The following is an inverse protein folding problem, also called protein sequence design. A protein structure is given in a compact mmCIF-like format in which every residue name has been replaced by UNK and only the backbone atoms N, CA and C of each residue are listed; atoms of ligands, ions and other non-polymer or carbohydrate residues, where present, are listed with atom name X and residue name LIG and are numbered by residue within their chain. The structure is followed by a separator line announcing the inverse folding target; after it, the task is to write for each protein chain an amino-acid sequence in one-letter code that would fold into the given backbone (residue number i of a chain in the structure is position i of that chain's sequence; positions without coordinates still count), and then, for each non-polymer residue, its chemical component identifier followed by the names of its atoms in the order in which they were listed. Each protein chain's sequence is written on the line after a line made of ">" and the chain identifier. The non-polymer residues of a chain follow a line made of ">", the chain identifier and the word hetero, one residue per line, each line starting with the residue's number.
data_IF_210488674259
#
_entry.id   IF_210488674259
#
_cell.length_a   1.000
_cell.length_b   1.000
_cell.length_c   1.000
_cell.angle_alpha   90.00
_cell.angle_beta   90.00
_cell.angle_gamma   90.00
#
_symmetry.space_group_name_H-M   'P 1'
#
loop_
_entity.id
_entity.type
_entity.pdbx_description
1 polymer ?
#
# COMPACT_ATOMS: atom_id res chain seq x y z
N UNK A 1 -0.88 48.98 41.65
CA UNK A 1 0.15 50.05 40.75
C UNK A 1 0.86 49.40 39.90
N UNK A 2 0.82 49.93 38.27
CA UNK A 2 0.23 50.93 37.48
C UNK A 2 -0.35 50.81 36.36
N UNK A 3 -0.97 51.06 35.60
CA UNK A 3 -1.42 51.99 34.60
C UNK A 3 -0.28 52.62 33.28
N UNK A 4 -0.95 52.47 32.60
CA UNK A 4 -0.64 52.85 31.23
C UNK A 4 -0.93 52.45 30.04
N UNK A 5 -1.99 52.53 29.10
CA UNK A 5 -2.70 53.70 28.56
C UNK A 5 -1.67 54.38 27.50
N UNK A 6 -2.45 54.53 26.29
CA UNK A 6 -3.24 54.65 25.32
C UNK A 6 -2.49 55.20 24.23
N UNK A 7 -3.10 54.97 22.95
CA UNK A 7 -3.87 55.93 22.12
C UNK A 7 -5.14 55.20 20.64
N UNK A 8 -5.98 55.84 21.12
CA UNK A 8 -7.04 55.76 19.76
C UNK A 8 -6.78 56.74 18.61
N UNK A 9 -7.14 55.87 17.45
CA UNK A 9 -7.45 56.72 16.07
C UNK A 9 -8.78 56.76 16.19
N UNK A 10 -9.63 57.22 16.16
CA UNK A 10 -11.36 57.52 15.69
C UNK A 10 -11.73 57.85 13.86
N UNK A 11 -11.84 57.19 13.10
CA UNK A 11 -12.78 57.84 12.09
C UNK A 11 -14.07 57.67 11.58
N UNK A 12 -15.43 58.22 12.39
CA UNK A 12 -16.52 58.54 12.42
C UNK A 12 -16.84 58.98 11.25
N UNK A 13 -17.91 58.53 9.80
CA UNK A 13 -18.68 59.09 9.11
C UNK A 13 -20.02 58.72 9.37
N UNK A 14 -20.48 59.84 9.51
CA UNK A 14 -22.11 59.64 9.73
C UNK A 14 -22.64 59.53 8.48
N UNK A 15 -23.76 59.01 7.78
CA UNK A 15 -24.34 58.91 6.69
C UNK A 15 -25.97 58.94 7.22
N UNK A 16 -26.70 59.85 7.38
CA UNK A 16 -27.99 60.52 7.62
C UNK A 16 -29.39 59.98 6.30
N UNK A 17 -29.83 58.84 6.87
CA UNK A 17 -31.26 58.74 5.96
C UNK A 17 -32.35 58.21 6.80
N UNK A 18 -33.48 58.52 5.96
CA UNK A 18 -34.74 58.64 7.12
C UNK A 18 -35.55 57.28 7.39
N UNK A 19 -36.47 57.28 8.49
CA UNK A 19 -37.67 56.56 8.23
C UNK A 19 -37.95 55.69 7.44
N UNK A 20 -38.62 54.41 7.76
CA UNK A 20 -40.01 54.13 8.05
C UNK A 20 -40.31 52.82 8.37
N UNK A 21 -40.82 52.68 9.49
CA UNK A 21 -41.36 51.22 9.89
C UNK A 21 -42.10 50.10 8.80
N UNK A 22 -42.16 49.22 9.14
CA UNK A 22 -42.32 47.74 9.30
C UNK A 22 -41.91 46.58 9.32
N UNK A 23 -42.23 45.26 10.07
CA UNK A 23 -43.18 44.13 10.67
C UNK A 23 -41.54 43.10 11.10
N UNK A 24 -41.53 43.42 12.62
CA UNK A 24 -40.68 41.91 13.04
C UNK A 24 -41.72 40.65 13.01
N UNK A 25 -40.82 39.92 12.15
CA UNK A 25 -41.20 38.48 11.95
C UNK A 25 -39.92 37.90 11.74
N UNK A 26 -39.87 36.81 13.32
CA UNK A 26 -38.37 36.15 13.69
C UNK A 26 -38.17 35.27 12.39
N UNK A 27 -36.71 35.31 11.79
CA UNK A 27 -35.92 33.92 11.19
C UNK A 27 -34.26 33.91 11.53
N UNK A 28 -34.77 32.52 12.18
CA UNK A 28 -32.88 32.11 12.69
C UNK A 28 -32.07 32.88 12.05
N UNK A 29 -30.82 32.19 12.76
CA UNK A 29 -29.54 33.28 12.25
C UNK A 29 -28.97 32.64 11.39
N UNK A 30 -28.22 33.48 10.35
CA UNK A 30 -27.51 32.82 9.01
C UNK A 30 -26.75 31.91 9.01
N UNK A 31 -26.20 30.94 8.26
CA UNK A 31 -25.06 30.20 7.97
C UNK A 31 -24.20 31.17 7.64
N UNK A 32 -22.98 30.97 8.12
CA UNK A 32 -21.80 31.76 7.67
C UNK A 32 -20.43 31.68 8.51
N UNK A 33 -20.04 29.91 8.35
CA UNK A 33 -18.47 29.81 8.57
C UNK A 33 -18.40 28.37 8.64
N UNK A 34 -18.67 27.51 7.54
CA UNK A 34 -18.29 26.34 7.17
C UNK A 34 -17.17 26.80 6.22
N UNK A 35 -15.51 27.52 7.25
CA UNK A 35 -14.68 27.26 6.19
C UNK A 35 -14.60 25.94 4.93
N UNK A 36 -14.10 26.67 3.87
CA UNK A 36 -14.07 25.31 2.63
C UNK A 36 -12.75 24.94 2.93
N UNK A 37 -12.24 23.15 3.87
CA UNK A 37 -11.60 22.52 3.46
C UNK A 37 -11.80 21.60 2.36
N UNK A 38 -11.91 22.57 0.98
CA UNK A 38 -12.28 21.07 -0.07
C UNK A 38 -10.84 20.96 -0.80
N UNK A 39 -9.98 20.31 -0.57
CA UNK A 39 -8.90 20.40 -1.07
C UNK A 39 -7.84 19.00 -0.57
N UNK A 40 -7.51 18.02 -0.64
CA UNK A 40 -7.63 17.27 -2.37
C UNK A 40 -7.90 15.53 -1.95
N UNK A 41 -9.53 15.33 -2.14
CA UNK A 41 -9.72 13.59 -1.51
C UNK A 41 -8.74 13.42 -3.82
N UNK A 42 -7.75 12.95 -3.72
CA UNK A 42 -6.97 12.12 -4.75
C UNK A 42 -8.15 11.49 -5.04
N UNK A 43 -8.62 10.95 -6.57
CA UNK A 43 -9.40 10.42 -7.10
C UNK A 43 -9.12 8.88 -6.45
N UNK A 44 -10.26 8.26 -5.25
CA UNK A 44 -9.90 7.12 -5.22
C UNK A 44 -9.55 6.09 -6.56
N UNK A 45 -8.87 5.62 -6.66
CA UNK A 45 -8.20 4.44 -7.64
C UNK A 45 -9.47 3.32 -7.78
N UNK A 46 -9.76 3.24 -9.15
CA UNK A 46 -11.13 2.23 -9.18
C UNK A 46 -10.40 0.80 -9.53
N UNK A 47 -10.14 -0.24 -8.23
CA UNK A 47 -9.65 -1.49 -8.95
C UNK A 47 -10.78 -2.50 -9.03
N UNK A 48 -10.71 -3.18 -9.74
CA UNK A 48 -11.49 -4.53 -10.70
C UNK A 48 -11.74 -5.43 -9.31
N UNK A 49 -12.79 -6.09 -8.83
CA UNK A 49 -12.98 -7.09 -7.73
C UNK A 49 -11.74 -8.16 -7.45
N UNK A 50 -10.74 -8.61 -8.67
CA UNK A 50 -10.11 -9.44 -7.97
C UNK A 50 -8.68 -8.38 -7.96
N UNK A 51 -9.05 -7.18 -8.78
CA UNK A 51 -7.46 -6.43 -7.68
C UNK A 51 -7.59 -6.08 -6.01
N UNK A 52 -8.99 -6.05 -6.58
CA UNK A 52 -9.49 -5.72 -4.48
C UNK A 52 -9.13 -6.68 -3.85
N UNK A 53 -9.31 -8.18 -4.05
CA UNK A 53 -8.86 -8.78 -3.61
C UNK A 53 -7.45 -9.34 -3.04
N UNK A 54 -6.78 -9.05 -3.99
CA UNK A 54 -4.72 -8.75 -4.14
C UNK A 54 -4.93 -7.36 -2.93
N UNK A 55 -5.60 -6.64 -2.62
CA UNK A 55 -5.54 -5.59 -1.72
C UNK A 55 -5.69 -5.72 -0.70
N UNK A 56 -6.19 -7.17 -0.28
CA UNK A 56 -6.77 -7.48 0.44
C UNK A 56 -5.61 -8.43 1.23
N UNK A 57 -4.91 -8.95 0.27
CA UNK A 57 -3.86 -10.06 0.46
C UNK A 57 -2.08 -9.65 0.43
N UNK A 58 -2.08 -8.18 0.86
CA UNK A 58 -1.00 -7.10 0.76
C UNK A 58 -0.21 -7.42 2.15
N UNK A 59 0.62 -7.74 2.32
CA UNK A 59 1.20 -7.82 3.40
C UNK A 59 1.46 -6.41 4.28
N UNK A 60 1.66 -6.29 5.68
CA UNK A 60 1.51 -4.69 6.45
C UNK A 60 2.53 -4.21 5.60
N UNK A 61 2.08 -2.69 5.78
CA UNK A 61 2.68 -1.88 5.16
C UNK A 61 2.04 -1.33 3.93
N UNK A 62 2.25 -2.07 3.04
CA UNK A 62 1.09 -2.06 1.61
C UNK A 62 -0.42 -1.56 1.88
N UNK A 63 -0.19 0.08 0.90
CA UNK A 63 -1.81 0.06 0.64
C UNK A 63 -2.24 0.15 -0.50
N UNK A 64 -3.79 0.07 -0.46
CA UNK A 64 -3.98 0.51 -1.95
C UNK A 64 -3.63 1.90 -2.61
N UNK A 65 -3.31 3.04 -1.66
CA UNK A 65 -2.83 4.26 -2.41
C UNK A 65 -1.43 3.85 -3.23
N UNK A 66 -0.58 3.37 -2.51
CA UNK A 66 1.00 2.82 -3.04
C UNK A 66 0.94 1.57 -4.13
N UNK A 67 -0.22 1.40 -4.83
CA UNK A 67 -0.21 0.17 -5.72
C UNK A 67 -1.47 0.98 -7.21
N UNK A 68 -0.44 0.51 -8.05
CA UNK A 68 -1.11 0.87 -9.43
C UNK A 68 -1.59 -0.64 -10.11
N UNK A 69 -1.81 -0.64 -11.01
CA UNK A 69 -2.10 -1.69 -11.92
C UNK A 69 -1.07 -1.96 -12.88
N UNK A 70 -0.27 -2.98 -12.72
CA UNK A 70 0.23 -3.81 -13.65
C UNK A 70 0.73 -3.42 -14.98
N UNK A 71 1.39 -2.53 -16.08
CA UNK A 71 0.95 -2.53 -16.98
C UNK A 71 1.66 -3.87 -18.12
N UNK A 72 2.02 -4.88 -17.56
CA UNK A 72 3.14 -5.88 -17.97
C UNK A 72 2.91 -7.35 -16.97
N UNK A 73 1.34 -7.70 -17.05
CA UNK A 73 0.87 -8.44 -16.35
C UNK A 73 1.86 -9.55 -16.89
N UNK A 74 1.37 -10.93 -16.46
CA UNK A 74 1.90 -11.96 -17.12
C UNK A 74 0.12 -12.67 -17.83
N UNK A 75 0.07 -12.99 -18.93
CA UNK A 75 -0.81 -13.57 -19.99
C UNK A 75 -1.58 -14.60 -18.93
N UNK A 76 -1.25 -15.22 -17.76
CA UNK A 76 -2.60 -16.37 -17.21
C UNK A 76 -2.81 -15.49 -15.95
N UNK A 77 -2.64 -14.22 -15.62
CA UNK A 77 -2.80 -13.28 -14.61
C UNK A 77 -4.22 -13.15 -14.60
N UNK A 78 -4.92 -13.44 -13.68
CA UNK A 78 -5.91 -12.49 -13.36
C UNK A 78 -6.47 -11.15 -13.64
N UNK A 79 -5.23 -11.18 -12.14
CA UNK A 79 -4.98 -9.65 -11.37
C UNK A 79 -3.69 -9.19 -11.75
N UNK A 80 -2.82 -7.92 -11.68
CA UNK A 80 -1.62 -7.84 -10.98
C UNK A 80 -1.70 -6.48 -10.62
N UNK A 81 -1.21 -6.22 -9.19
CA UNK A 81 -0.59 -4.78 -8.79
C UNK A 81 0.52 -4.72 -8.54
N UNK A 82 1.06 -3.54 -8.88
CA UNK A 82 2.67 -3.14 -8.93
C UNK A 82 2.44 -1.97 -8.06
N UNK A 83 3.25 -2.12 -6.58
CA UNK A 83 3.37 -1.47 -5.36
C UNK A 83 4.66 -0.97 -5.08
N UNK A 84 4.39 0.10 -5.05
CA UNK A 84 6.04 1.18 -4.78
C UNK A 84 5.99 0.75 -2.76
N UNK A 85 7.34 1.00 -2.30
CA UNK A 85 7.39 1.27 -1.23
C UNK A 85 6.54 1.83 -0.40
N UNK A 86 6.15 1.39 1.31
CA UNK A 86 6.05 1.57 2.57
C UNK A 86 6.42 2.91 3.10
N UNK A 87 5.81 3.79 3.41
CA UNK A 87 6.90 4.87 3.84
C UNK A 87 7.17 4.90 5.20
N UNK A 88 7.53 3.93 5.85
CA UNK A 88 7.74 3.38 7.05
C UNK A 88 8.70 2.25 7.33
N UNK A 89 9.33 1.86 6.30
CA UNK A 89 10.15 0.23 6.36
C UNK A 89 11.54 0.26 5.79
N UNK A 90 11.82 1.05 5.13
CA UNK A 90 13.20 1.30 4.95
C UNK A 90 13.82 -0.32 3.81
N UNK A 91 13.25 -1.31 3.75
CA UNK A 91 13.02 -2.50 2.85
C UNK A 91 11.19 -2.13 2.31
N UNK A 92 11.09 -3.32 1.68
CA UNK A 92 11.52 -2.79 -0.02
C UNK A 92 10.62 -1.53 -0.49
N UNK A 93 11.73 -1.81 -1.96
CA UNK A 93 11.58 -0.27 -2.50
C UNK A 93 10.15 -0.83 -3.48
N UNK A 94 9.59 -2.01 -4.14
CA UNK A 94 8.80 -2.64 -5.09
C UNK A 94 8.39 -3.50 -5.09
N UNK A 95 7.05 -4.17 -5.37
CA UNK A 95 6.36 -5.70 -5.17
C UNK A 95 5.64 -5.39 -6.29
N UNK A 96 5.30 -6.42 -7.06
CA UNK A 96 4.16 -7.58 -7.56
C UNK A 96 3.94 -8.22 -7.28
N UNK A 97 2.33 -8.14 -7.11
CA UNK A 97 1.33 -8.98 -6.11
C UNK A 97 0.48 -9.39 -7.81
N UNK A 98 0.46 -10.85 -7.94
CA UNK A 98 -0.60 -11.10 -9.08
C UNK A 98 -1.52 -12.28 -8.43
N UNK A 99 -2.15 -12.37 -9.04
CA UNK A 99 -3.89 -13.52 -8.66
C UNK A 99 -3.81 -14.30 -9.79
N UNK A 100 -4.09 -15.36 -10.06
CA UNK A 100 -4.38 -16.72 -10.64
C UNK A 100 -5.52 -17.36 -10.36
N UNK A 101 -6.03 -17.75 -11.82
CA UNK A 101 -7.01 -18.34 -11.45
C UNK A 101 -7.00 -20.18 -10.73
N UNK A 102 -6.28 -20.77 -11.25
CA UNK A 102 -5.48 -22.03 -10.66
C UNK A 102 -4.04 -22.12 -10.42
N UNK A 103 -3.59 -22.92 -9.93
CA UNK A 103 -2.00 -23.34 -9.38
C UNK A 103 -1.41 -23.90 -10.14
N UNK A 104 -1.67 -24.51 -11.71
CA UNK A 104 -0.95 -24.58 -12.51
C UNK A 104 -0.22 -23.46 -13.31
N UNK A 105 -0.94 -22.01 -13.47
CA UNK A 105 -0.55 -20.68 -14.43
C UNK A 105 -0.31 -20.13 -12.81
N UNK A 106 0.04 -20.47 -11.96
CA UNK A 106 0.49 -19.83 -10.71
C UNK A 106 2.20 -20.49 -10.29
N UNK A 107 2.10 -21.75 -10.68
CA UNK A 107 3.67 -22.87 -10.55
C UNK A 107 4.31 -22.16 -11.87
N UNK A 108 3.28 -22.47 -12.64
CA UNK A 108 4.54 -21.57 -13.56
C UNK A 108 4.96 -20.13 -14.10
N UNK A 109 4.36 -19.53 -14.09
CA UNK A 109 4.53 -18.07 -13.50
C UNK A 109 5.75 -17.68 -12.39
N UNK A 110 5.58 -18.78 -11.25
CA UNK A 110 7.05 -18.72 -10.33
C UNK A 110 7.71 -19.21 -10.92
N UNK A 111 8.17 -20.55 -11.67
CA UNK A 111 9.06 -20.43 -12.16
C UNK A 111 9.81 -19.80 -13.56
N UNK A 112 8.71 -19.18 -14.43
CA UNK A 112 9.22 -18.24 -15.19
C UNK A 112 9.54 -17.06 -14.63
N UNK A 113 9.51 -16.61 -13.32
CA UNK A 113 9.85 -15.67 -12.71
C UNK A 113 11.42 -15.79 -12.07
N UNK A 114 11.49 -16.93 -11.27
CA UNK A 114 12.43 -17.72 -10.91
C UNK A 114 13.64 -17.80 -11.80
N UNK A 115 13.54 -18.29 -13.19
CA UNK A 115 14.14 -18.19 -14.34
C UNK A 115 14.60 -17.11 -14.98
N UNK A 116 14.22 -15.67 -14.64
CA UNK A 116 14.45 -14.55 -14.83
C UNK A 116 15.26 -14.36 -13.40
N UNK A 117 15.48 -14.67 -12.48
CA UNK A 117 16.84 -14.46 -11.36
C UNK A 117 17.97 -14.80 -11.24
N UNK A 118 19.22 -13.96 -11.02
CA UNK A 118 20.28 -14.83 -10.52
C UNK A 118 20.20 -15.47 -8.91
N UNK A 119 19.15 -16.48 -9.10
CA UNK A 119 18.74 -17.46 -7.70
C UNK A 119 20.15 -17.56 -7.07
N UNK A 120 20.16 -17.40 -5.42
CA UNK A 120 20.89 -18.25 -4.14
C UNK A 120 20.21 -18.46 -3.27
N UNK A 121 21.14 -19.18 -2.47
CA UNK A 121 20.58 -19.69 -0.97
C UNK A 121 19.47 -18.50 -0.56
N UNK A 122 18.46 -18.59 0.13
CA UNK A 122 17.97 -18.07 1.10
C UNK A 122 18.88 -17.55 2.55
N UNK A 123 18.81 -16.32 2.91
CA UNK A 123 19.58 -16.32 4.15
C UNK A 123 19.57 -17.14 5.39
N UNK A 124 18.16 -17.58 5.51
CA UNK A 124 17.80 -18.72 6.76
C UNK A 124 17.79 -20.00 5.88
N UNK A 125 18.40 -20.80 6.55
CA UNK A 125 18.74 -22.27 6.64
C UNK A 125 18.92 -22.89 5.00
N UNK A 126 20.07 -22.78 5.28
CA UNK A 126 20.72 -23.42 3.81
C UNK A 126 20.38 -24.76 3.43
N UNK A 127 19.28 -25.27 3.34
CA UNK A 127 18.89 -26.44 3.16
C UNK A 127 17.73 -27.05 2.25
N UNK A 128 17.80 -26.20 1.49
CA UNK A 128 16.73 -26.38 0.09
C UNK A 128 17.58 -26.44 -0.71
N UNK A 129 17.31 -27.42 -1.53
CA UNK A 129 17.85 -27.67 -3.54
C UNK A 129 16.64 -26.28 -4.08
N UNK A 130 17.16 -25.23 -4.18
CA UNK A 130 16.05 -23.82 -4.98
C UNK A 130 15.47 -24.13 -6.19
N UNK A 131 14.21 -24.05 -6.71
CA UNK A 131 13.43 -23.22 -5.41
C UNK A 131 12.82 -24.40 -4.14
N UNK A 132 12.46 -23.26 -3.13
CA UNK A 132 11.85 -24.29 -1.93
C UNK A 132 10.45 -24.26 -1.62
N UNK A 133 10.34 -24.86 -0.58
CA UNK A 133 8.96 -24.82 0.07
C UNK A 133 8.93 -23.74 1.29
N UNK A 134 8.03 -23.15 1.18
CA UNK A 134 7.66 -22.67 2.73
C UNK A 134 6.60 -22.40 3.39
N UNK A 135 6.68 -22.86 5.00
CA UNK A 135 5.20 -23.30 5.68
C UNK A 135 4.81 -21.63 6.48
N UNK A 136 3.38 -22.45 6.88
CA UNK A 136 2.83 -21.23 7.58
C UNK A 136 3.38 -21.37 9.10
N UNK A 137 3.77 -20.13 9.99
CA UNK A 137 4.44 -19.95 10.92
C UNK A 137 5.64 -20.93 11.11
N UNK A 138 5.06 -21.29 12.26
CA UNK A 138 6.27 -22.45 13.38
C UNK A 138 5.80 -24.23 12.46
N UNK A 139 5.11 -23.88 12.05
CA UNK A 139 4.53 -25.44 11.57
C UNK A 139 4.75 -26.24 10.47
N UNK A 140 6.00 -27.29 10.13
CA UNK A 140 6.51 -27.16 8.86
C UNK A 140 5.83 -28.05 8.16
N UNK A 141 4.55 -28.77 8.52
CA UNK A 141 3.70 -29.68 7.97
C UNK A 141 2.37 -28.62 7.43
N UNK A 142 2.43 -27.19 7.93
CA UNK A 142 1.51 -26.53 7.09
C UNK A 142 2.22 -25.80 5.90
N UNK A 143 2.29 -26.65 4.53
CA UNK A 143 3.19 -25.90 3.23
C UNK A 143 2.06 -24.68 2.80
N UNK A 144 2.96 -23.49 2.63
CA UNK A 144 2.42 -22.31 2.56
C UNK A 144 2.42 -22.00 0.95
N UNK A 145 3.27 -22.62 0.33
CA UNK A 145 3.88 -22.22 -1.14
C UNK A 145 5.50 -22.83 -1.38
N UNK A 146 5.67 -22.13 -2.24
CA UNK A 146 7.11 -22.31 -2.48
C UNK A 146 8.07 -20.51 -2.65
N UNK A 147 9.03 -20.62 -2.61
CA UNK A 147 9.94 -19.68 -2.20
C UNK A 147 11.38 -19.78 -3.08
N UNK A 148 11.43 -18.59 -3.80
CA UNK A 148 12.97 -18.31 -4.35
C UNK A 148 13.44 -17.11 -3.72
N UNK A 149 14.82 -17.35 -3.52
CA UNK A 149 15.57 -16.18 -3.36
C UNK A 149 16.88 -15.88 -4.22
N UNK A 150 16.78 -14.04 -4.37
CA UNK A 150 18.34 -14.25 -5.22
C UNK A 150 18.34 -12.72 -5.68
N UNK A 151 18.62 -12.58 -6.85
CA UNK A 151 18.96 -10.80 -7.55
C UNK A 151 18.14 -10.72 -8.72
N UNK A 152 17.60 -9.44 -9.23
CA UNK A 152 17.06 -9.23 -10.58
C UNK A 152 17.76 -7.56 -10.53
N UNK A 153 19.17 -7.55 -11.80
CA UNK A 153 19.77 -6.44 -12.15
C UNK A 153 20.85 -6.09 -10.63
N UNK A 154 21.28 -6.70 -10.30
CA UNK A 154 22.19 -6.41 -8.92
C UNK A 154 21.31 -6.12 -7.55
N UNK A 155 19.62 -6.35 -7.69
CA UNK A 155 18.99 -6.07 -6.24
C UNK A 155 18.42 -7.12 -6.01
N UNK A 156 18.52 -7.26 -4.44
CA UNK A 156 17.74 -8.30 -3.89
C UNK A 156 16.40 -8.51 -4.15
N UNK A 157 15.92 -9.84 -4.61
CA UNK A 157 14.48 -9.80 -4.93
C UNK A 157 14.26 -11.25 -3.87
N UNK A 158 12.93 -11.64 -3.41
CA UNK A 158 12.35 -12.10 -3.29
C UNK A 158 11.12 -12.80 -4.06
N UNK A 159 10.47 -14.08 -4.61
CA UNK A 159 9.36 -14.21 -4.97
C UNK A 159 8.78 -15.43 -4.19
N UNK A 160 7.53 -15.71 -3.90
CA UNK A 160 6.93 -17.00 -3.43
C UNK A 160 5.31 -16.83 -3.70
N UNK A 161 4.97 -18.13 -3.81
CA UNK A 161 3.63 -18.30 -3.85
C UNK A 161 2.72 -18.32 -2.87
N UNK A 162 1.34 -18.23 -2.38
CA UNK A 162 0.66 -18.22 -1.60
C UNK A 162 -0.24 -19.15 -2.29
N UNK A 163 -0.13 -20.77 -2.19
CA UNK A 163 -0.85 -21.61 -2.77
C UNK A 163 -2.42 -21.80 -2.72
N UNK A 164 -2.77 -21.08 -1.23
CA UNK A 164 -4.42 -21.56 -1.22
C UNK A 164 -4.82 -20.23 -1.14
N UNK A 165 -4.26 -19.08 -1.69
CA UNK A 165 -5.07 -17.21 -2.30
C UNK A 165 -4.44 -17.50 -3.85
N UNK A 166 -4.10 -18.42 -4.48
CA UNK A 166 -3.53 -18.49 -5.60
C UNK A 166 -2.78 -17.51 -6.10
N UNK A 167 -1.98 -16.53 -4.97
CA UNK A 167 -1.21 -15.54 -5.24
C UNK A 167 0.76 -15.46 -5.79
N UNK A 168 1.13 -14.75 -6.28
CA UNK A 168 2.34 -14.79 -6.34
C UNK A 168 3.22 -13.15 -6.09
N UNK A 169 3.57 -13.45 -5.19
CA UNK A 169 4.28 -12.01 -4.49
C UNK A 169 5.89 -12.45 -5.29
N UNK A 170 6.03 -10.91 -5.88
CA UNK A 170 7.65 -10.65 -6.30
C UNK A 170 8.05 -9.14 -5.21
N UNK A 171 8.90 -9.29 -4.20
CA UNK A 171 9.62 -8.39 -3.92
C UNK A 171 11.06 -8.11 -4.10
N UNK A 172 10.86 -6.88 -4.75
CA UNK A 172 12.70 -6.61 -4.75
C UNK A 172 13.27 -5.11 -4.05
N UNK A 173 14.43 -4.93 -3.81
CA UNK A 173 15.25 -3.89 -2.93
C UNK A 173 15.82 -4.06 -1.51
N UNK A 174 16.19 -3.01 -1.08
CA UNK A 174 16.36 -2.66 0.14
C UNK A 174 18.13 -2.89 0.05
N UNK A 175 18.85 -2.93 0.95
CA UNK A 175 20.06 -2.95 1.19
C UNK A 175 20.72 -3.90 0.60
N UNK A 176 20.03 -5.25 0.89
CA UNK A 176 20.62 -6.52 0.52
C UNK A 176 19.38 -7.48 1.01
N UNK A 177 20.08 -9.05 0.55
CA UNK A 177 18.79 -9.85 0.73
C UNK A 177 18.65 -10.50 2.10
N UNK A 178 19.49 -10.55 2.99
CA UNK A 178 19.13 -10.52 4.33
C UNK A 178 18.30 -9.87 4.50
N UNK A 179 18.37 -8.60 4.87
CA UNK A 179 17.25 -7.49 4.98
C UNK A 179 15.57 -7.62 4.16
N UNK A 180 16.12 -8.12 3.42
CA UNK A 180 14.76 -8.11 2.58
C UNK A 180 14.42 -9.84 2.63
N UNK A 181 15.10 -10.81 3.42
CA UNK A 181 14.36 -11.89 3.63
C UNK A 181 13.85 -11.81 5.11
N UNK A 182 14.64 -10.87 5.74
CA UNK A 182 14.11 -10.71 7.34
C UNK A 182 12.72 -9.73 7.63
N UNK A 183 12.58 -9.69 6.52
CA UNK A 183 11.32 -8.40 5.99
C UNK A 183 10.20 -9.19 5.87
N UNK A 184 10.59 -10.29 4.98
CA UNK A 184 9.88 -11.48 4.14
C UNK A 184 9.33 -12.22 5.43
N UNK A 185 9.94 -12.81 6.02
CA UNK A 185 9.86 -13.71 7.49
C UNK A 185 8.88 -13.04 8.25
N UNK A 186 8.66 -11.04 8.37
CA UNK A 186 7.80 -10.97 9.66
C UNK A 186 6.79 -10.65 8.64
N UNK A 187 6.79 -10.71 7.94
CA UNK A 187 5.26 -9.37 6.48
C UNK A 187 4.79 -10.58 5.66
N UNK A 188 5.75 -11.59 5.22
CA UNK A 188 5.24 -12.22 4.05
C UNK A 188 4.59 -13.22 4.14
N UNK A 189 5.04 -13.74 5.63
CA UNK A 189 4.67 -15.02 5.54
C UNK A 189 3.41 -15.09 6.69
N UNK A 190 2.95 -13.91 7.14
CA UNK A 190 2.10 -13.95 8.91
C UNK A 190 0.59 -13.21 8.12
N UNK A 191 0.85 -13.28 6.81
CA UNK A 191 -0.95 -12.57 6.40
C UNK A 191 -1.73 -14.13 6.21
N UNK A 192 -2.25 -14.57 7.65
CA UNK A 192 -3.39 -15.32 7.51
C UNK A 192 -4.61 -14.23 7.71
N UNK A 193 -5.50 -13.55 6.92
CA UNK A 193 -6.54 -13.15 7.88
C UNK A 193 -7.81 -13.70 6.82
#
# INVERSE_FOLDING_TARGET
>A
MGLGAALLVLAVLIGLGRFALWNRDARAPTQGAARTVASQAGSAKNFSPSEQQILGLLPPGYTAAACARATDPFPTAVASLDCSQSADSGTPTYARFTLYDDLDALTGDFQTTASGMLVSACPADNTFPLPGTWSYGSNPSQIGGKVVCGSVADRANIAWTRDAQLLLATVNGGPNLDSLYQWWQRYGILTQH
#
